data_IF_516021904450
#
_entry.id   IF_516021904450
#
_cell.length_a   1.000
_cell.length_b   1.000
_cell.length_c   1.000
_cell.angle_alpha   90.00
_cell.angle_beta   90.00
_cell.angle_gamma   90.00
#
_symmetry.space_group_name_H-M   'P 1'
#
loop_
_entity.id
_entity.type
_entity.pdbx_description
1 polymer ?
#
# COMPACT_ATOMS: atom_id res chain seq x y z
N UNK A 1 42.33 6.54 8.35
CA UNK A 1 40.73 7.68 8.53
C UNK A 1 40.35 7.40 7.00
N UNK A 2 39.38 6.57 6.41
CA UNK A 2 38.77 6.72 5.22
C UNK A 2 37.18 6.59 5.65
N UNK A 3 36.42 7.59 5.62
CA UNK A 3 35.24 8.26 6.18
C UNK A 3 34.02 7.60 5.53
N UNK A 4 33.41 6.77 6.59
CA UNK A 4 32.23 6.11 6.32
C UNK A 4 31.17 6.78 6.25
N UNK A 5 30.75 7.60 5.65
CA UNK A 5 29.27 8.17 5.73
C UNK A 5 28.21 7.99 4.66
N UNK A 6 27.44 7.02 4.91
CA UNK A 6 26.32 6.81 4.62
C UNK A 6 25.60 5.18 4.77
N UNK A 7 25.41 5.12 6.02
CA UNK A 7 24.53 4.31 6.61
C UNK A 7 23.05 4.64 6.07
N UNK A 8 22.56 4.53 4.89
CA UNK A 8 20.96 4.35 4.36
C UNK A 8 21.15 3.07 4.22
N UNK A 9 19.95 2.43 4.61
CA UNK A 9 19.39 1.38 4.13
C UNK A 9 18.59 1.00 2.85
N UNK A 10 19.23 0.65 1.75
CA UNK A 10 18.63 0.50 0.55
C UNK A 10 17.20 -0.09 0.67
N UNK A 11 16.41 0.57 0.20
CA UNK A 11 14.89 0.35 0.04
C UNK A 11 14.51 -0.22 -0.96
N UNK A 12 14.28 -1.57 -1.55
CA UNK A 12 14.41 -2.21 -2.60
C UNK A 12 12.96 -3.25 -2.52
N UNK A 13 12.50 -4.07 -3.43
CA UNK A 13 11.51 -4.65 -3.18
C UNK A 13 11.92 -5.89 -2.99
N UNK A 14 13.40 -6.18 -2.69
CA UNK A 14 14.20 -7.53 -2.18
C UNK A 14 14.68 -7.87 -1.04
N UNK A 15 14.86 -6.47 -0.82
CA UNK A 15 15.85 -5.88 0.85
C UNK A 15 14.79 -6.14 2.00
N UNK A 16 15.53 -6.99 2.89
CA UNK A 16 14.74 -7.01 4.43
C UNK A 16 15.72 -5.95 5.37
N UNK A 17 15.21 -4.81 5.20
CA UNK A 17 16.01 -3.06 5.25
C UNK A 17 15.30 -2.83 6.29
N UNK A 18 15.72 -2.86 7.51
CA UNK A 18 15.11 -2.14 8.79
C UNK A 18 14.97 -0.28 8.29
N UNK A 19 14.26 0.08 8.45
CA UNK A 19 13.87 1.82 7.90
C UNK A 19 13.65 1.93 9.57
N UNK A 20 15.10 2.76 9.37
CA UNK A 20 14.96 3.69 10.83
C UNK A 20 14.62 5.16 10.80
N UNK A 21 14.10 5.67 9.52
CA UNK A 21 13.48 6.85 9.24
C UNK A 21 12.61 6.54 8.63
N UNK A 22 11.32 7.09 8.85
CA UNK A 22 9.81 7.33 8.35
C UNK A 22 9.81 8.73 7.34
N UNK A 23 10.25 9.29 8.41
CA UNK A 23 10.19 11.09 8.08
C UNK A 23 10.59 11.26 7.06
N UNK A 24 11.64 10.51 6.11
CA UNK A 24 12.69 10.67 4.73
C UNK A 24 12.28 10.06 3.78
N UNK A 25 11.37 9.04 4.24
CA UNK A 25 10.56 8.30 3.01
C UNK A 25 9.27 8.73 2.96
N UNK A 26 8.83 9.41 3.48
CA UNK A 26 7.76 10.27 2.86
C UNK A 26 7.81 11.40 2.07
N UNK A 27 9.57 12.19 2.36
CA UNK A 27 9.91 13.35 1.33
C UNK A 27 10.49 12.53 0.24
N UNK A 28 11.19 11.60 0.27
CA UNK A 28 12.25 11.01 -0.91
C UNK A 28 11.25 10.31 -1.99
N UNK A 29 10.07 9.36 -1.69
CA UNK A 29 9.15 8.66 -2.31
C UNK A 29 7.60 9.82 -2.73
N UNK A 30 7.85 10.93 -1.78
CA UNK A 30 6.40 11.87 -2.15
C UNK A 30 4.88 11.26 -1.23
N UNK A 31 5.32 10.38 -0.39
CA UNK A 31 3.97 10.09 0.27
C UNK A 31 3.54 11.09 1.24
N UNK A 32 1.95 10.73 1.47
CA UNK A 32 1.51 11.44 2.28
C UNK A 32 1.03 11.08 3.03
N UNK A 33 0.94 11.40 4.68
CA UNK A 33 0.09 10.33 5.68
C UNK A 33 -1.12 10.56 5.53
N UNK A 34 -1.88 9.19 5.80
CA UNK A 34 -3.13 8.43 5.30
C UNK A 34 -3.76 9.32 5.96
N UNK A 35 -3.57 9.47 7.07
CA UNK A 35 -4.39 10.37 8.29
C UNK A 35 -4.97 11.64 8.36
N UNK A 36 -4.33 12.50 6.97
CA UNK A 36 -4.62 13.71 6.60
C UNK A 36 -5.77 13.58 6.14
N UNK A 37 -6.32 12.21 5.61
CA UNK A 37 -7.69 11.81 4.82
C UNK A 37 -8.61 11.15 5.38
N UNK A 38 -8.49 11.03 7.04
CA UNK A 38 -9.13 10.66 7.58
C UNK A 38 -10.55 11.03 7.67
N UNK A 39 -11.07 11.96 7.63
CA UNK A 39 -12.54 12.37 7.41
C UNK A 39 -13.06 12.53 6.04
N UNK A 40 -12.25 11.52 5.13
CA UNK A 40 -12.64 11.56 3.56
C UNK A 40 -12.95 9.77 3.75
N UNK A 41 -12.97 9.25 4.71
CA UNK A 41 -12.67 7.75 4.46
C UNK A 41 -14.99 7.37 4.85
N UNK A 42 -15.11 6.71 3.52
CA UNK A 42 -16.70 6.46 4.10
C UNK A 42 -16.55 5.50 5.57
N UNK A 43 -15.92 4.66 5.59
CA UNK A 43 -15.76 3.22 6.63
C UNK A 43 -14.69 3.41 7.15
N UNK A 44 -13.90 2.44 8.16
CA UNK A 44 -13.00 2.56 8.87
C UNK A 44 -12.45 1.37 9.45
N UNK A 45 -11.23 1.20 8.96
CA UNK A 45 -10.61 -0.68 8.98
C UNK A 45 -9.73 -0.49 10.24
N UNK A 46 -9.22 -1.68 10.96
CA UNK A 46 -8.49 -1.90 11.71
C UNK A 46 -7.54 -1.55 11.96
N UNK A 47 -7.02 -1.85 10.13
CA UNK A 47 -4.89 -1.66 10.16
C UNK A 47 -4.85 -0.03 9.57
N UNK A 48 -6.16 0.42 9.22
CA UNK A 48 -6.01 2.00 9.21
C UNK A 48 -6.10 2.81 10.93
N UNK A 49 -6.70 2.40 11.54
CA UNK A 49 -7.15 2.59 13.29
C UNK A 49 -5.56 2.42 13.64
N UNK A 50 -4.84 1.11 13.47
CA UNK A 50 -3.97 1.19 14.06
C UNK A 50 -2.36 1.49 13.57
N UNK A 51 -2.28 2.26 12.68
CA UNK A 51 -1.41 3.10 11.82
C UNK A 51 -0.73 2.06 10.93
N UNK A 52 -1.13 1.11 10.88
CA UNK A 52 -0.32 -0.24 9.96
C UNK A 52 -0.43 0.12 8.46
N UNK A 53 -1.36 1.16 8.01
CA UNK A 53 -1.49 1.87 6.89
C UNK A 53 -1.47 3.03 6.85
N UNK A 54 -0.23 3.57 6.68
CA UNK A 54 0.32 5.17 7.12
C UNK A 54 0.88 6.13 5.87
N UNK A 55 0.81 5.49 4.76
CA UNK A 55 1.69 5.94 3.81
C UNK A 55 0.74 6.62 2.71
N UNK A 56 0.45 6.99 1.82
CA UNK A 56 -0.32 7.23 0.37
C UNK A 56 -0.12 8.04 -0.28
N UNK A 57 -0.49 8.15 -1.79
CA UNK A 57 0.13 9.31 -2.83
C UNK A 57 -1.54 9.40 -3.65
N UNK A 58 -2.26 10.65 -3.43
CA UNK A 58 -3.46 10.63 -4.41
C UNK A 58 -4.41 10.11 -4.16
N UNK A 59 -4.51 9.60 -2.92
CA UNK A 59 -5.71 8.93 -2.49
C UNK A 59 -6.78 9.54 -2.37
N UNK A 60 -6.87 11.32 -2.04
CA UNK A 60 -8.17 11.51 -2.20
C UNK A 60 -8.61 11.73 -3.36
N UNK A 61 -8.30 11.58 -4.42
CA UNK A 61 -8.93 11.56 -5.68
C UNK A 61 -9.80 10.19 -5.60
N UNK A 62 -9.38 9.39 -5.27
CA UNK A 62 -10.20 7.72 -4.99
C UNK A 62 -11.25 7.78 -3.57
N UNK A 63 -11.02 8.46 -2.79
CA UNK A 63 -12.03 8.94 -1.64
C UNK A 63 -13.43 9.89 -2.23
N UNK A 64 -12.93 10.72 -3.09
CA UNK A 64 -13.70 11.41 -3.76
C UNK A 64 -14.66 11.05 -4.39
N UNK A 65 -14.23 9.92 -5.19
CA UNK A 65 -14.80 9.06 -6.33
C UNK A 65 -15.64 7.95 -5.12
N UNK A 66 -15.20 7.55 -4.44
CA UNK A 66 -15.87 6.33 -3.80
C UNK A 66 -17.32 7.34 -3.24
N UNK A 67 -17.12 8.19 -2.47
CA UNK A 67 -18.02 8.97 -1.94
C UNK A 67 -19.28 9.93 -2.96
N UNK A 68 -18.27 9.89 -4.14
CA UNK A 68 -19.64 10.41 -5.36
C UNK A 68 -20.32 9.54 -6.14
N UNK A 69 -19.79 7.61 -5.84
CA UNK A 69 -20.30 6.78 -6.36
C UNK A 69 -19.73 6.69 -8.08
N UNK A 70 -18.76 7.68 -8.07
CA UNK A 70 -18.06 7.79 -9.74
C UNK A 70 -16.57 5.91 -9.58
N UNK A 71 -16.79 5.58 -10.77
CA UNK A 71 -16.29 4.20 -10.89
C UNK A 71 -14.34 4.63 -10.62
N UNK A 72 -14.05 3.91 -9.51
CA UNK A 72 -12.49 3.43 -9.51
C UNK A 72 -12.09 2.01 -9.75
N UNK A 73 -11.14 2.20 -9.54
CA UNK A 73 -10.33 0.70 -9.85
C UNK A 73 -9.50 0.61 -8.82
N UNK A 74 -9.32 -0.64 -7.98
CA UNK A 74 -8.35 -1.56 -6.95
C UNK A 74 -7.04 -2.16 -7.48
N UNK A 75 -6.20 -2.34 -7.39
CA UNK A 75 -5.38 -2.95 -7.88
C UNK A 75 -4.14 -3.78 -6.93
N UNK A 76 -3.89 -5.08 -6.84
CA UNK A 76 -2.98 -5.85 -6.57
C UNK A 76 -2.31 -6.89 -7.04
N UNK A 77 -1.49 -7.23 -6.84
CA UNK A 77 -1.03 -8.78 -7.46
C UNK A 77 -0.29 -10.13 -6.59
N UNK A 78 -0.43 -11.04 -6.97
CA UNK A 78 0.77 -11.57 -6.33
C UNK A 78 1.52 -12.82 -6.82
N UNK A 79 2.88 -13.11 -6.05
CA UNK A 79 3.59 -13.72 -6.88
C UNK A 79 3.23 -15.37 -6.65
N UNK A 80 2.78 -16.31 -7.24
CA UNK A 80 2.18 -17.64 -6.93
C UNK A 80 3.43 -18.25 -6.37
N UNK A 81 3.95 -17.90 -5.06
CA UNK A 81 5.55 -18.20 -4.51
C UNK A 81 4.99 -18.71 -3.15
N UNK A 82 4.91 -19.88 -2.94
CA UNK A 82 4.74 -20.95 -1.90
C UNK A 82 2.40 -20.59 -0.90
N UNK A 83 3.14 -20.80 -0.11
CA UNK A 83 1.56 -20.54 1.36
C UNK A 83 1.10 -19.38 1.80
N UNK A 84 -0.26 -19.35 0.83
CA UNK A 84 -0.53 -17.60 1.79
C UNK A 84 -0.84 -17.86 2.99
N UNK A 85 -0.15 -16.64 3.58
CA UNK A 85 0.57 -16.25 4.79
C UNK A 85 -0.34 -15.07 5.39
N UNK A 86 -0.40 -15.25 6.46
CA UNK A 86 -0.84 -13.42 7.45
C UNK A 86 -0.14 -12.39 6.44
N UNK A 87 0.99 -12.32 6.26
CA UNK A 87 1.28 -10.99 5.57
C UNK A 87 0.10 -10.94 4.01
N UNK A 88 0.26 -11.43 3.48
CA UNK A 88 -0.49 -11.44 1.96
C UNK A 88 -1.19 -11.20 2.43
N UNK A 89 -2.41 -12.06 3.46
CA UNK A 89 -3.74 -11.63 3.78
C UNK A 89 -4.08 -9.92 3.97
N UNK A 90 -3.04 -9.35 4.75
CA UNK A 90 -2.83 -7.88 4.58
C UNK A 90 -3.20 -6.99 3.22
N UNK A 91 -2.46 -7.16 2.52
CA UNK A 91 -2.93 -6.52 1.12
C UNK A 91 -4.10 -7.19 0.68
N UNK A 92 -4.86 -8.48 0.47
CA UNK A 92 -5.85 -8.83 0.40
C UNK A 92 -7.19 -8.06 1.21
N UNK A 93 -7.06 -7.94 2.27
CA UNK A 93 -7.27 -6.84 3.06
C UNK A 93 -7.78 -5.37 2.82
N UNK A 94 -6.55 -5.06 2.27
CA UNK A 94 -6.85 -3.59 1.41
C UNK A 94 -7.65 -3.12 0.51
N UNK A 95 -7.43 -4.30 -0.16
CA UNK A 95 -8.45 -4.49 -1.62
C UNK A 95 -10.04 -4.51 -1.39
N UNK A 96 -10.38 -5.78 -0.40
CA UNK A 96 -11.43 -6.00 -0.01
C UNK A 96 -11.99 -4.58 0.89
N UNK A 97 -11.68 -4.19 1.30
CA UNK A 97 -11.96 -2.59 2.19
C UNK A 97 -12.03 -1.39 0.89
N UNK A 98 -10.99 -1.27 0.41
CA UNK A 98 -11.17 -0.04 -0.76
C UNK A 98 -12.42 -0.73 -1.62
N UNK A 99 -12.74 -2.05 -1.76
CA UNK A 99 -13.82 -2.28 -2.97
C UNK A 99 -15.49 -2.12 -2.14
N UNK A 100 -14.71 -2.11 -0.74
CA UNK A 100 -16.05 -1.85 0.36
C UNK A 100 -16.70 -0.37 0.41
N UNK A 101 -15.87 0.26 0.06
CA UNK A 101 -16.58 1.69 0.28
C UNK A 101 -17.34 2.39 -0.86
N UNK A 102 -17.54 2.03 -1.63
CA UNK A 102 -18.46 1.84 -3.10
C UNK A 102 -18.80 0.89 -3.89
N UNK A 103 -20.30 0.69 -4.21
CA UNK A 103 -20.32 0.17 -5.46
C UNK A 103 -19.70 0.28 -6.43
N UNK A 104 -19.48 1.33 -6.81
CA UNK A 104 -18.75 1.93 -8.08
C UNK A 104 -17.51 1.09 -8.34
N UNK A 105 -16.85 0.43 -7.30
CA UNK A 105 -15.26 -0.07 -7.09
C UNK A 105 -14.87 -1.43 -7.89
N UNK A 106 -13.92 -1.28 -8.62
CA UNK A 106 -13.66 -2.17 -9.30
C UNK A 106 -12.78 -3.34 -8.92
N UNK A 107 -12.49 -4.06 -8.22
CA UNK A 107 -10.95 -4.67 -8.20
C UNK A 107 -10.52 -5.90 -9.42
N UNK A 108 -9.27 -5.73 -9.40
CA UNK A 108 -8.19 -6.73 -10.23
C UNK A 108 -7.00 -6.92 -9.70
N UNK A 109 -6.85 -8.22 -9.59
CA UNK A 109 -6.40 -9.29 -8.63
C UNK A 109 -5.51 -10.38 -9.51
N UNK A 110 -4.14 -9.73 -9.50
CA UNK A 110 -2.88 -10.00 -10.89
C UNK A 110 -2.28 -11.82 -10.17
N UNK A 111 -2.21 -12.51 -10.87
CA UNK A 111 -1.27 -13.50 -10.81
C UNK A 111 0.11 -13.33 -10.95
N UNK A 112 1.27 -12.93 -10.63
CA UNK A 112 2.41 -12.37 -11.44
C UNK A 112 2.96 -14.44 -12.12
N UNK A 113 2.45 -14.93 -12.66
CA UNK A 113 3.20 -16.71 -12.85
C UNK A 113 4.74 -16.10 -14.24
N UNK A 114 4.25 -15.52 -14.96
CA UNK A 114 5.34 -15.29 -15.92
C UNK A 114 6.74 -14.69 -14.86
N UNK A 115 6.12 -13.67 -14.19
CA UNK A 115 7.53 -13.18 -12.97
C UNK A 115 8.12 -14.45 -12.57
N UNK A 116 6.96 -15.14 -11.63
CA UNK A 116 7.59 -16.35 -11.33
C UNK A 116 8.18 -17.29 -12.03
N UNK A 117 7.74 -17.54 -13.24
CA UNK A 117 8.92 -18.87 -14.51
C UNK A 117 9.86 -18.10 -14.35
N UNK A 118 10.33 -16.75 -14.44
CA UNK A 118 11.50 -16.19 -14.79
C UNK A 118 12.58 -15.68 -13.24
N UNK A 119 12.12 -16.53 -12.85
CA UNK A 119 12.95 -16.38 -11.64
C UNK A 119 13.46 -18.14 -10.99
#
# INVERSE_FOLDING_TARGET
MSDNRSGVPVLDPWGESSVVDYGRLFEEFGIEPIERFADKFPATHRLLRRGVWFGCRDLGRVLDAARSGSIYAVMSGIKPTGVYHLGTKTTAEAMVFFQGLSKAARVFYSIADVEAYCE
#
